data_IF_720069394389
#
_entry.id   IF_720069394389
#
_cell.length_a   1.000
_cell.length_b   1.000
_cell.length_c   1.000
_cell.angle_alpha   90.00
_cell.angle_beta   90.00
_cell.angle_gamma   90.00
#
_symmetry.space_group_name_H-M   'P 1'
#
loop_
_entity.id
_entity.type
_entity.pdbx_description
1 polymer ?
#
# COMPACT_ATOMS: atom_id res chain seq x y z
N UNK A 1 3.47 -3.43 -38.94
CA UNK A 1 4.13 -4.74 -38.33
C UNK A 1 4.35 -3.29 -36.76
N UNK A 2 2.85 -4.14 -35.95
CA UNK A 2 3.16 -3.12 -34.84
C UNK A 2 4.82 -3.44 -33.89
N UNK A 3 5.57 -2.52 -33.27
CA UNK A 3 6.63 -2.46 -32.96
C UNK A 3 6.02 -3.24 -31.71
N UNK A 4 7.03 -4.09 -30.86
CA UNK A 4 7.30 -4.46 -29.64
C UNK A 4 7.55 -3.78 -28.71
N UNK A 5 6.58 -3.63 -27.56
CA UNK A 5 7.09 -2.98 -26.51
C UNK A 5 8.50 -3.36 -25.93
N UNK A 6 9.05 -1.83 -25.39
CA UNK A 6 10.75 -2.46 -24.64
C UNK A 6 10.62 -3.24 -23.81
N UNK A 7 11.39 -4.76 -23.78
CA UNK A 7 11.36 -5.54 -22.36
C UNK A 7 11.70 -4.47 -21.40
N UNK A 8 10.63 -4.90 -20.24
CA UNK A 8 10.20 -4.90 -19.18
C UNK A 8 12.17 -4.42 -18.44
N UNK A 9 12.62 -3.28 -17.77
CA UNK A 9 13.89 -3.54 -17.38
C UNK A 9 13.79 -4.80 -16.61
N UNK A 10 14.94 -6.02 -16.56
CA UNK A 10 14.76 -7.21 -15.98
C UNK A 10 15.39 -6.81 -14.74
N UNK A 11 14.39 -6.70 -13.43
CA UNK A 11 14.79 -6.27 -12.17
C UNK A 11 15.45 -7.10 -11.64
N UNK A 12 16.97 -6.66 -11.61
CA UNK A 12 18.27 -7.52 -10.68
C UNK A 12 17.03 -8.52 -9.82
N UNK A 13 16.86 -10.06 -9.50
CA UNK A 13 16.13 -10.53 -8.63
C UNK A 13 17.25 -10.03 -7.89
N UNK A 14 17.26 -9.03 -6.75
CA UNK A 14 17.80 -9.51 -5.55
C UNK A 14 17.45 -10.94 -5.00
N UNK A 15 18.62 -11.49 -5.10
CA UNK A 15 18.18 -13.03 -4.55
C UNK A 15 17.62 -13.21 -3.55
N UNK A 16 16.17 -13.36 -3.31
CA UNK A 16 15.23 -13.53 -1.84
C UNK A 16 15.50 -14.61 -1.79
N UNK A 17 16.34 -14.68 -0.30
CA UNK A 17 15.73 -16.05 0.33
C UNK A 17 14.63 -16.67 0.35
N UNK A 18 14.56 -17.61 0.43
CA UNK A 18 13.52 -18.83 0.42
C UNK A 18 12.06 -18.56 1.85
N UNK A 19 12.38 -18.03 2.42
CA UNK A 19 11.50 -17.36 3.64
C UNK A 19 11.30 -16.13 3.20
N UNK A 20 11.85 -15.03 3.13
CA UNK A 20 11.78 -14.16 2.36
C UNK A 20 10.49 -13.73 1.40
N UNK A 21 11.38 -14.38 0.19
CA UNK A 21 9.91 -14.85 -0.90
C UNK A 21 8.99 -15.62 -0.32
N UNK A 22 8.78 -16.11 0.73
CA UNK A 22 7.75 -17.20 1.05
C UNK A 22 7.09 -15.82 1.47
N UNK A 23 7.28 -14.98 2.44
CA UNK A 23 6.51 -13.94 3.19
C UNK A 23 6.33 -13.10 2.42
N UNK A 24 6.55 -12.49 0.98
CA UNK A 24 6.00 -11.64 0.65
C UNK A 24 5.21 -12.15 -0.21
N UNK A 25 4.85 -13.19 -0.89
CA UNK A 25 4.17 -14.08 -1.60
C UNK A 25 2.60 -14.53 -1.11
N UNK A 26 2.70 -14.90 0.56
CA UNK A 26 2.10 -15.01 1.00
C UNK A 26 1.63 -13.81 2.02
N UNK A 27 2.01 -12.70 1.71
CA UNK A 27 1.36 -11.11 2.40
C UNK A 27 0.53 -11.10 1.06
N UNK A 28 1.08 -10.78 -0.12
CA UNK A 28 0.42 -10.42 -1.47
C UNK A 28 -0.69 -11.73 -2.17
N UNK A 29 -0.93 -12.82 -1.35
CA UNK A 29 -2.15 -13.67 -1.67
C UNK A 29 -3.01 -13.32 -1.28
N UNK A 30 -3.85 -13.33 -1.95
CA UNK A 30 -5.81 -13.03 -1.83
C UNK A 30 -6.42 -14.21 -2.31
N UNK A 31 -7.20 -14.99 -1.60
CA UNK A 31 -8.02 -16.27 -1.43
C UNK A 31 -8.96 -16.14 -3.27
N UNK A 32 -9.15 -14.67 -3.25
CA UNK A 32 -9.98 -14.04 -4.42
C UNK A 32 -11.97 -14.89 -4.41
N UNK A 33 -12.10 -14.60 -2.50
CA UNK A 33 -13.00 -15.06 -2.18
C UNK A 33 -13.92 -13.59 -1.97
N UNK A 34 -13.25 -12.81 -2.01
CA UNK A 34 -13.86 -11.29 -1.74
C UNK A 34 -14.34 -11.35 -0.12
N UNK A 35 -13.61 -12.58 0.90
CA UNK A 35 -13.65 -12.24 1.93
C UNK A 35 -12.26 -12.10 2.57
N UNK A 36 -11.99 -11.11 3.59
CA UNK A 36 -11.04 -10.41 4.28
C UNK A 36 -10.55 -11.56 5.48
N UNK A 37 -11.76 -12.27 6.08
CA UNK A 37 -11.62 -13.42 7.24
C UNK A 37 -10.56 -14.20 6.51
N UNK A 38 -9.92 -14.90 7.36
CA UNK A 38 -8.81 -16.20 6.89
C UNK A 38 -7.34 -15.63 6.01
N UNK A 39 -7.50 -14.19 5.36
CA UNK A 39 -6.69 -13.71 4.52
C UNK A 39 -5.26 -13.02 5.34
N UNK A 40 -3.84 -13.75 5.24
CA UNK A 40 -3.28 -12.93 5.93
C UNK A 40 -2.41 -11.64 6.34
N UNK A 41 -2.64 -11.22 5.16
CA UNK A 41 -2.46 -9.56 5.33
C UNK A 41 -3.06 -8.43 5.66
N UNK A 42 -4.54 -8.93 5.93
CA UNK A 42 -5.58 -8.48 6.62
C UNK A 42 -5.58 -8.45 8.23
N UNK A 43 -5.63 -10.15 8.97
CA UNK A 43 -4.88 -10.53 9.96
C UNK A 43 -3.71 -9.32 10.53
N UNK A 44 -2.66 -9.68 9.64
CA UNK A 44 -1.91 -8.81 10.24
C UNK A 44 -1.45 -7.27 10.05
N UNK A 45 -2.40 -6.49 8.87
CA UNK A 45 -2.97 -5.61 9.23
C UNK A 45 -3.79 -4.72 10.26
N UNK A 46 -4.63 -5.65 10.74
CA UNK A 46 -5.49 -5.74 11.73
C UNK A 46 -4.52 -5.28 13.00
N UNK A 47 -3.79 -6.09 13.20
CA UNK A 47 -2.72 -6.21 14.61
C UNK A 47 -1.85 -5.07 14.68
N UNK A 48 -1.60 -4.66 13.39
CA UNK A 48 -0.60 -3.21 13.11
C UNK A 48 -1.43 -2.43 13.30
N UNK A 49 -2.71 -2.39 13.16
CA UNK A 49 -3.39 -0.45 13.04
C UNK A 49 -3.47 -0.40 14.46
N UNK A 50 -3.24 -1.47 15.73
CA UNK A 50 -3.67 -0.97 16.91
C UNK A 50 -2.21 -0.40 17.50
N UNK A 51 -2.97 0.90 18.11
CA UNK A 51 -1.79 1.78 18.60
C UNK A 51 -1.47 1.52 20.01
N UNK A 52 -2.15 0.68 21.05
CA UNK A 52 -2.11 0.11 22.57
C UNK A 52 -0.50 -0.85 22.62
N UNK A 53 0.00 -0.53 23.94
CA UNK A 53 1.40 -1.33 24.03
C UNK A 53 1.00 -2.49 24.32
N UNK A 54 -0.31 -3.17 24.83
CA UNK A 54 -0.69 -4.71 25.30
C UNK A 54 -0.78 -5.15 23.45
N UNK A 55 -1.60 -4.39 22.93
CA UNK A 55 -1.60 -5.10 21.04
C UNK A 55 -0.32 -4.79 20.29
N UNK A 56 0.51 -4.32 20.75
CA UNK A 56 1.73 -3.63 20.06
C UNK A 56 2.70 -5.35 20.49
N UNK A 57 2.75 -6.02 21.83
CA UNK A 57 3.21 -6.93 22.58
C UNK A 57 2.75 -8.26 21.83
N UNK A 58 1.57 -8.47 21.32
CA UNK A 58 1.19 -9.32 21.05
C UNK A 58 0.94 -9.34 19.22
N UNK A 59 1.34 -8.44 18.60
CA UNK A 59 1.65 -8.54 17.36
C UNK A 59 2.87 -8.71 17.25
N UNK A 60 4.05 -8.56 17.69
CA UNK A 60 5.22 -8.72 17.84
C UNK A 60 5.52 -10.58 18.14
N UNK A 61 4.58 -10.96 19.07
CA UNK A 61 4.64 -12.71 19.36
C UNK A 61 3.98 -13.21 18.40
N UNK A 62 2.95 -12.63 18.01
CA UNK A 62 2.46 -13.48 16.94
C UNK A 62 3.31 -13.54 15.39
N UNK A 63 3.48 -12.41 15.26
CA UNK A 63 4.07 -12.13 13.51
C UNK A 63 5.18 -11.53 13.69
N UNK A 64 6.23 -11.50 14.61
CA UNK A 64 7.42 -10.78 14.85
C UNK A 64 8.38 -11.90 13.44
N UNK A 65 8.58 -13.01 13.82
CA UNK A 65 9.12 -13.98 13.04
C UNK A 65 8.76 -13.68 10.97
N UNK A 66 7.34 -13.65 11.08
CA UNK A 66 6.95 -12.86 9.47
C UNK A 66 7.31 -11.95 9.14
N UNK A 67 7.14 -10.98 10.07
CA UNK A 67 7.63 -9.86 9.68
C UNK A 67 9.09 -9.37 9.57
N UNK A 68 9.75 -10.48 10.28
CA UNK A 68 11.30 -9.71 10.15
C UNK A 68 11.36 -10.50 8.27
N UNK A 69 11.04 -11.50 7.95
CA UNK A 69 11.30 -11.75 6.85
C UNK A 69 10.63 -11.02 5.40
N UNK A 70 9.59 -10.58 5.90
CA UNK A 70 8.71 -9.83 4.90
C UNK A 70 9.82 -8.27 4.84
N UNK A 71 9.82 -8.01 5.73
CA UNK A 71 10.60 -6.57 6.00
C UNK A 71 12.01 -7.01 5.24
N UNK A 72 12.74 -7.65 5.68
CA UNK A 72 14.20 -7.80 4.80
C UNK A 72 13.70 -8.38 2.90
N UNK A 73 12.63 -9.40 2.78
CA UNK A 73 12.65 -8.81 1.50
C UNK A 73 12.37 -7.43 1.01
N UNK A 74 11.31 -6.93 1.64
CA UNK A 74 11.13 -5.12 0.83
C UNK A 74 12.46 -4.66 0.88
N UNK A 75 13.11 -4.50 2.03
CA UNK A 75 14.77 -4.04 2.17
C UNK A 75 15.38 -4.56 0.61
N UNK A 76 15.38 -5.65 0.24
CA UNK A 76 16.10 -6.26 -0.71
C UNK A 76 15.47 -5.57 -1.96
N UNK A 77 14.17 -5.22 -2.73
CA UNK A 77 13.64 -4.32 -3.29
C UNK A 77 13.86 -3.31 -3.35
N UNK A 78 14.59 -2.67 -5.09
CA UNK A 78 14.48 -0.95 -5.07
C UNK A 78 13.49 -0.05 -4.43
N UNK A 79 13.48 0.97 -4.37
CA UNK A 79 12.50 1.74 -3.79
C UNK A 79 12.30 2.80 -4.84
N UNK A 80 10.93 2.55 -5.36
CA UNK A 80 10.38 3.43 -6.29
C UNK A 80 9.90 4.85 -6.05
N UNK A 81 10.13 5.81 -6.88
CA UNK A 81 9.34 7.20 -6.60
C UNK A 81 8.22 7.06 -8.30
N UNK A 82 7.19 7.70 -7.68
CA UNK A 82 5.89 7.20 -8.56
C UNK A 82 4.57 7.59 -7.73
N UNK A 83 3.84 7.81 -8.64
CA UNK A 83 2.47 7.53 -8.39
C UNK A 83 1.78 6.55 -8.13
N UNK A 84 0.71 6.24 -6.81
CA UNK A 84 0.18 4.88 -6.57
C UNK A 84 -1.51 5.64 -6.06
N UNK A 85 -1.75 4.40 -6.54
CA UNK A 85 -3.61 4.58 -6.03
C UNK A 85 -4.08 3.79 -4.84
N UNK A 86 -4.87 4.46 -3.98
CA UNK A 86 -5.94 3.26 -3.28
C UNK A 86 -6.86 3.40 -2.78
N UNK A 87 -7.97 2.81 -3.17
CA UNK A 87 -9.53 3.44 -2.90
C UNK A 87 -9.83 2.66 -1.56
N UNK A 88 -10.60 3.63 -0.36
CA UNK A 88 -11.18 3.54 0.51
C UNK A 88 -12.38 4.35 0.55
N UNK A 89 -13.04 2.94 1.53
CA UNK A 89 -14.66 2.97 1.19
C UNK A 89 -15.20 3.80 1.93
N UNK A 90 -14.41 4.76 3.26
CA UNK A 90 -15.20 5.91 4.34
C UNK A 90 -14.57 6.89 4.01
N UNK A 91 -15.30 7.93 2.84
CA UNK A 91 -14.97 9.05 2.52
C UNK A 91 -15.28 9.61 4.07
N UNK A 92 -16.29 9.81 4.48
CA UNK A 92 -16.68 10.80 5.63
C UNK A 92 -15.72 10.89 6.59
N UNK A 93 -14.79 9.35 6.77
CA UNK A 93 -13.77 9.84 7.79
C UNK A 93 -12.68 9.91 7.39
N UNK A 94 -12.68 10.17 6.19
CA UNK A 94 -11.37 10.76 5.39
C UNK A 94 -11.83 12.20 5.45
N UNK A 95 -12.95 12.99 4.99
CA UNK A 95 -12.95 14.22 5.04
C UNK A 95 -12.89 14.50 6.68
N UNK A 96 -13.30 13.60 7.86
CA UNK A 96 -13.45 14.53 8.87
C UNK A 96 -11.73 14.85 9.21
N UNK A 97 -10.91 13.31 8.92
CA UNK A 97 -9.38 13.11 9.30
C UNK A 97 -8.45 13.89 8.67
N UNK A 98 -8.63 14.02 7.11
CA UNK A 98 -7.83 14.45 5.76
C UNK A 98 -7.74 15.68 5.58
N UNK A 99 -7.36 16.55 6.58
CA UNK A 99 -7.03 18.26 6.26
C UNK A 99 -6.32 18.81 5.61
N UNK A 100 -6.04 19.69 4.25
CA UNK A 100 -4.93 19.79 3.78
C UNK A 100 -3.67 20.67 4.59
N UNK A 101 -2.36 19.85 4.29
CA UNK A 101 -1.09 20.26 5.61
C UNK A 101 -1.05 19.19 6.34
N UNK A 102 -2.37 18.66 6.84
CA UNK A 102 -2.03 17.71 7.94
C UNK A 102 -0.60 16.45 7.49
N UNK A 103 -0.24 16.09 8.98
CA UNK A 103 0.64 15.11 8.62
C UNK A 103 -0.68 13.58 8.86
N UNK A 104 -0.22 12.48 8.52
CA UNK A 104 -0.80 11.66 8.19
C UNK A 104 0.31 10.51 8.64
N UNK A 105 -0.03 9.39 9.11
CA UNK A 105 1.25 8.61 9.44
C UNK A 105 0.05 6.73 9.20
N UNK A 106 0.51 6.03 8.51
CA UNK A 106 -0.36 4.60 8.44
C UNK A 106 0.45 3.78 8.87
N UNK A 107 -0.81 3.46 9.60
CA UNK A 107 0.32 2.09 10.77
C UNK A 107 0.82 1.03 10.67
N UNK A 108 0.24 0.76 9.55
CA UNK A 108 0.06 -1.20 8.72
C UNK A 108 1.04 -1.12 7.48
N UNK A 109 0.91 -2.05 6.71
CA UNK A 109 1.13 -1.71 5.02
C UNK A 109 0.12 -1.44 4.21
N UNK A 110 0.71 -0.84 3.45
CA UNK A 110 -0.75 -0.72 2.35
C UNK A 110 -0.27 -1.15 1.11
N UNK A 111 -1.04 -1.83 0.44
CA UNK A 111 -0.79 -2.23 -0.66
C UNK A 111 -1.72 -0.98 -1.42
N UNK A 112 -1.07 -1.07 -2.56
CA UNK A 112 -1.32 0.46 -3.73
C UNK A 112 -1.37 0.23 -5.09
N UNK A 113 -1.76 0.53 -6.54
CA UNK A 113 -1.85 0.15 -7.21
C UNK A 113 -0.82 1.37 -8.18
N UNK A 114 -0.36 1.20 -9.11
CA UNK A 114 0.07 2.28 -10.35
C UNK A 114 -0.72 2.53 -11.12
N UNK A 115 -2.27 1.42 -11.12
CA UNK A 115 -3.68 1.52 -11.97
C UNK A 115 -4.33 2.33 -11.15
N UNK A 116 -5.08 4.10 -11.56
CA UNK A 116 -6.21 4.20 -10.92
C UNK A 116 -7.04 3.43 -10.86
N UNK A 117 -7.85 2.79 -12.04
CA UNK A 117 -8.86 2.06 -12.41
C UNK A 117 -9.17 0.99 -11.68
N UNK A 118 -7.89 0.34 -10.98
CA UNK A 118 -7.86 -0.76 -9.96
C UNK A 118 -8.24 -0.15 -8.37
N UNK A 119 -7.95 0.94 -8.22
CA UNK A 119 -8.44 1.54 -6.87
C UNK A 119 -9.75 1.73 -6.80
N UNK A 120 -10.84 1.61 -7.86
CA UNK A 120 -11.86 1.47 -7.93
C UNK A 120 -12.56 0.70 -7.66
N UNK A 121 -11.82 -0.67 -7.75
CA UNK A 121 -12.69 -1.82 -7.18
C UNK A 121 -13.27 -1.94 -5.76
N UNK A 122 -12.17 -1.23 -4.98
CA UNK A 122 -12.09 -1.32 -4.03
C UNK A 122 -12.66 -0.03 -2.93
N UNK A 123 -13.61 0.77 -3.96
CA UNK A 123 -14.34 1.89 -2.88
C UNK A 123 -15.79 2.54 -4.25
N UNK A 124 -16.43 3.13 -4.31
CA UNK A 124 -17.85 3.55 -5.23
C UNK A 124 -17.04 5.08 -4.87
N UNK A 125 -18.53 5.63 -6.06
CA UNK A 125 -18.40 7.15 -6.39
C UNK A 125 -19.12 7.62 -5.09
N UNK A 126 -19.98 7.27 -4.44
CA UNK A 126 -21.47 7.91 -3.25
C UNK A 126 -20.55 8.07 -2.35
N UNK A 127 -19.86 6.62 -1.50
CA UNK A 127 -19.38 6.85 -0.39
C UNK A 127 -18.10 6.22 -0.11
N UNK A 128 -17.14 6.52 -0.83
CA UNK A 128 -15.84 6.09 -1.25
C UNK A 128 -14.84 6.96 -1.56
N UNK A 129 -13.23 6.64 -1.75
CA UNK A 129 -12.41 7.99 -2.20
C UNK A 129 -11.72 7.37 -2.62
N UNK A 130 -10.43 7.74 -3.39
CA UNK A 130 -9.56 7.58 -3.81
C UNK A 130 -8.49 8.06 -3.08
N UNK A 131 -7.46 7.77 -2.52
CA UNK A 131 -6.07 8.51 -2.55
C UNK A 131 -5.36 7.99 -3.86
N UNK A 132 -4.89 9.46 -4.06
CA UNK A 132 -3.79 9.55 -5.07
C UNK A 132 -1.94 9.87 -4.07
N UNK A 133 -1.36 8.87 -4.19
CA UNK A 133 0.04 9.07 -3.59
C UNK A 133 1.19 9.20 -4.30
N UNK A 134 2.04 10.20 -4.17
CA UNK A 134 3.14 10.37 -4.45
C UNK A 134 4.14 10.08 -3.39
N UNK A 135 4.49 8.66 -3.83
CA UNK A 135 5.70 8.24 -2.95
C UNK A 135 6.67 8.27 -3.60
N UNK A 136 8.00 7.89 -2.93
CA UNK A 136 9.15 7.58 -3.16
C UNK A 136 9.99 6.43 -2.38
N UNK A 137 9.11 5.47 -1.18
CA UNK A 137 9.88 4.26 -0.63
C UNK A 137 8.91 3.09 -1.08
N UNK A 138 7.93 3.38 -2.25
CA UNK A 138 7.01 2.12 -3.05
C UNK A 138 7.85 0.68 -3.29
N UNK A 139 7.73 -0.26 -2.78
CA UNK A 139 8.25 -1.42 -3.39
C UNK A 139 6.84 -1.65 -4.55
N UNK A 140 8.12 -1.82 -5.87
CA UNK A 140 6.68 -3.27 -6.51
C UNK A 140 6.54 -4.71 -6.32
N UNK A 141 5.96 -5.59 -5.63
CA UNK A 141 6.14 -6.29 -5.41
C UNK A 141 4.89 -7.37 -6.69
N UNK A 142 4.54 -6.46 -7.45
CA UNK A 142 3.87 -7.24 -8.85
C UNK A 142 4.38 -8.92 -8.76
N UNK A 143 5.85 -9.06 -9.45
CA UNK A 143 6.35 -9.67 -9.70
C UNK A 143 6.27 -11.09 -8.91
N UNK A 144 6.10 -10.62 -7.64
CA UNK A 144 6.23 -11.45 -6.78
C UNK A 144 4.50 -11.94 -5.86
N UNK A 145 3.28 -11.51 -6.15
CA UNK A 145 1.83 -11.07 -6.38
C UNK A 145 1.77 -12.90 -7.23
N UNK A 146 0.65 -13.62 -6.47
CA UNK A 146 0.28 -14.22 -7.39
C UNK A 146 -0.60 -13.92 -8.73
N UNK A 147 -1.03 -12.74 -8.70
CA UNK A 147 -2.13 -12.07 -9.55
C UNK A 147 -1.25 -10.83 -9.99
N UNK A 148 -0.07 -11.04 -10.15
CA UNK A 148 1.11 -10.17 -10.80
C UNK A 148 0.46 -9.01 -12.16
N UNK A 149 -0.03 -9.66 -12.76
CA UNK A 149 -0.07 -9.00 -14.30
C UNK A 149 -1.36 -7.99 -14.22
N UNK A 150 -1.90 -8.27 -13.40
CA UNK A 150 -3.52 -7.40 -13.34
C UNK A 150 -3.58 -6.25 -12.28
N UNK A 151 -2.67 -6.53 -10.90
CA UNK A 151 -2.73 -5.49 -10.32
C UNK A 151 -1.48 -4.26 -9.85
N UNK A 152 -0.42 -4.59 -10.75
CA UNK A 152 0.58 -3.80 -10.82
C UNK A 152 0.87 -2.85 -9.24
N UNK A 153 1.39 -3.97 -7.99
CA UNK A 153 0.95 -3.57 -7.13
C UNK A 153 2.43 -3.18 -6.53
N UNK A 154 2.39 -2.25 -5.75
CA UNK A 154 3.37 -1.43 -5.03
C UNK A 154 2.94 -1.61 -3.29
N UNK A 155 3.91 -2.17 -2.62
CA UNK A 155 3.65 -1.84 -0.75
C UNK A 155 4.14 -0.76 -0.60
N UNK A 156 3.45 -0.44 0.32
CA UNK A 156 4.29 0.83 1.34
C UNK A 156 4.52 0.00 2.46
N UNK A 157 5.32 0.31 3.08
CA UNK A 157 5.60 -0.22 4.82
C UNK A 157 4.57 0.46 5.41
N UNK A 158 4.68 -0.36 7.06
CA UNK A 158 4.00 0.04 8.20
C UNK A 158 4.60 1.62 8.11
N UNK A 159 4.41 2.44 8.72
CA UNK A 159 4.57 3.91 9.57
C UNK A 159 4.46 4.81 8.70
N UNK A 160 4.60 4.28 6.90
CA UNK A 160 4.55 5.16 6.44
C UNK A 160 4.12 6.58 6.54
N UNK A 161 4.81 7.57 6.72
CA UNK A 161 4.18 9.16 6.51
C UNK A 161 3.59 9.73 5.37
N UNK A 162 2.58 10.93 5.64
CA UNK A 162 2.18 11.24 4.42
C UNK A 162 1.91 13.33 4.67
N UNK A 163 2.19 13.99 3.92
CA UNK A 163 0.89 15.11 4.09
C UNK A 163 0.35 15.35 2.98
N UNK A 164 -1.05 15.61 3.54
CA UNK A 164 -2.39 16.27 3.08
C UNK A 164 -2.04 17.10 2.00
N UNK A 165 -1.93 17.04 0.97
CA UNK A 165 -1.41 17.90 -0.29
C UNK A 165 -2.74 19.06 -1.23
N UNK A 166 -3.85 18.08 -1.13
CA UNK A 166 -5.11 18.54 -1.64
C UNK A 166 -6.33 18.91 -0.18
N UNK A 167 -7.13 19.61 -0.69
CA UNK A 167 -8.67 19.56 0.07
C UNK A 167 -9.09 18.45 -1.11
N UNK A 168 -10.22 16.92 -0.44
CA UNK A 168 -10.98 16.01 -1.60
C UNK A 168 -11.79 17.11 -3.04
N UNK A 169 -11.49 16.63 -3.47
CA UNK A 169 -12.02 16.79 -5.17
C UNK A 169 -12.85 15.67 -5.68
N UNK A 170 -13.49 15.98 -6.34
CA UNK A 170 -14.00 15.34 -7.28
C UNK A 170 -13.12 14.74 -8.70
N UNK A 171 -12.64 13.86 -9.57
CA UNK A 171 -12.26 14.01 -10.88
C UNK A 171 -13.22 13.76 -11.70
N UNK A 172 -12.99 14.61 -12.52
CA UNK A 172 -14.05 14.81 -13.96
C UNK A 172 -14.54 13.73 -14.57
N UNK A 173 -12.68 13.21 -14.78
CA UNK A 173 -12.62 12.38 -16.25
C UNK A 173 -13.32 10.81 -15.39
N UNK A 174 -13.16 10.21 -14.31
CA UNK A 174 -13.91 9.35 -13.55
C UNK A 174 -15.08 9.54 -12.71
N UNK A 175 -15.44 10.74 -12.33
CA UNK A 175 -16.46 10.94 -11.06
C UNK A 175 -16.33 10.55 -9.75
N UNK A 176 -14.79 9.85 -9.31
CA UNK A 176 -15.07 9.68 -8.44
C UNK A 176 -14.30 10.33 -7.53
N UNK A 177 -14.37 10.59 -6.44
CA UNK A 177 -13.78 11.66 -5.02
C UNK A 177 -11.97 11.04 -5.01
N UNK A 178 -11.38 12.01 -5.13
CA UNK A 178 -9.86 11.84 -4.92
C UNK A 178 -9.24 12.93 -3.80
N UNK A 179 -8.18 12.03 -3.22
CA UNK A 179 -7.52 13.19 -2.40
C UNK A 179 -6.16 13.03 -2.46
N UNK A 180 -5.45 13.84 -2.44
CA UNK A 180 -3.61 14.16 -2.54
C UNK A 180 -2.67 13.58 -1.24
N UNK A 181 -2.44 12.69 -1.52
CA UNK A 181 -0.74 12.56 -0.23
C UNK A 181 0.55 12.76 -0.96
N UNK A 182 1.42 13.53 -0.42
CA UNK A 182 2.89 13.39 -0.63
C UNK A 182 3.52 12.49 0.49
N UNK A 183 4.70 11.23 0.73
CA UNK A 183 5.21 10.78 1.40
C UNK A 183 6.20 11.80 1.69
N UNK A 184 6.58 11.34 3.45
CA UNK A 184 7.62 12.82 3.44
C UNK A 184 8.60 11.64 4.19
N UNK A 185 9.99 11.46 3.83
CA UNK A 185 10.90 11.13 4.07
C UNK A 185 11.58 11.71 5.39
N UNK A 186 12.07 11.31 6.20
CA UNK A 186 12.89 11.71 7.43
C UNK A 186 12.32 11.57 8.53
N UNK A 187 13.35 11.90 9.72
CA UNK A 187 12.43 11.71 11.02
C UNK A 187 11.70 12.97 11.42
N UNK A 188 12.49 14.33 11.00
CA UNK A 188 11.49 15.61 11.82
C UNK A 188 10.44 15.60 11.79
N UNK A 189 9.29 15.46 13.20
CA UNK A 189 8.52 15.96 13.45
C UNK A 189 8.57 17.67 13.19
N UNK A 190 8.10 18.71 12.51
CA UNK A 190 7.76 19.96 12.47
C UNK A 190 6.94 20.20 13.43
N UNK A 191 7.52 19.83 14.79
CA UNK A 191 6.22 20.55 15.91
C UNK A 191 6.23 22.03 16.23
#
# INVERSE_FOLDING_TARGET
>A
RRAEPPPSPAIPQAKLHDDELFALAAYTYDFNTGAKEGQLYYALNQGLRSRDFKSRGAVLSVWGGYLYYLMAALEKLPSLKMHVYRGHPDKAAVLRQYKEGRPIQWGAFSSTSRRPELASSFTDREKGIIFRLKVTTGKDVKDFSFFAAEEEEVLLSPQTRFVVTSEPYVNPDDGYWYLDLLEQTGTLFMS
#
